data_IF_171767441968
#
_entry.id   IF_171767441968
#
_cell.length_a   1.000
_cell.length_b   1.000
_cell.length_c   1.000
_cell.angle_alpha   90.00
_cell.angle_beta   90.00
_cell.angle_gamma   90.00
#
_symmetry.space_group_name_H-M   'P 1'
#
loop_
_entity.id
_entity.type
_entity.pdbx_description
1 polymer ?
#
# COMPACT_ATOMS: atom_id res chain seq x y z
N UNK A 1 -4.54 -2.76 -24.74
CA UNK A 1 -4.74 -1.55 -23.86
C UNK A 1 -4.52 -0.67 -24.98
N UNK A 2 -5.12 0.93 -24.94
CA UNK A 2 -4.78 2.14 -25.42
C UNK A 2 -3.55 2.33 -24.74
N UNK A 3 -2.53 3.05 -25.63
CA UNK A 3 -1.10 3.33 -25.62
C UNK A 3 -0.94 4.48 -24.04
N UNK A 4 -2.00 4.99 -23.99
CA UNK A 4 -2.00 5.89 -22.85
C UNK A 4 -2.65 5.46 -21.67
N UNK A 5 -3.29 4.40 -21.51
CA UNK A 5 -3.66 3.21 -20.64
C UNK A 5 -2.33 2.41 -19.96
N UNK A 6 -1.80 2.08 -21.12
CA UNK A 6 -0.37 1.99 -20.52
C UNK A 6 0.87 2.47 -19.63
N UNK A 7 0.30 3.81 -20.73
CA UNK A 7 1.80 4.41 -19.70
C UNK A 7 1.01 4.87 -18.47
N UNK A 8 -0.09 5.38 -18.09
CA UNK A 8 -0.91 5.53 -16.64
C UNK A 8 -0.79 4.42 -15.93
N UNK A 9 -0.87 3.36 -16.49
CA UNK A 9 -0.32 1.89 -15.28
C UNK A 9 0.82 1.83 -15.20
N UNK A 10 1.42 1.98 -16.04
CA UNK A 10 3.16 1.94 -15.76
C UNK A 10 3.93 2.99 -15.27
N UNK A 11 3.67 4.10 -15.19
CA UNK A 11 3.99 5.51 -14.85
C UNK A 11 3.54 5.63 -12.98
N UNK A 12 2.24 4.88 -12.85
CA UNK A 12 1.55 5.03 -11.70
C UNK A 12 2.54 3.90 -10.36
N UNK A 13 2.46 2.72 -11.31
CA UNK A 13 3.09 2.11 -10.84
C UNK A 13 4.35 1.59 -10.20
N UNK A 14 5.08 2.50 -11.30
CA UNK A 14 6.56 2.77 -11.13
C UNK A 14 6.94 3.98 -9.91
N UNK A 15 5.87 5.22 -9.96
CA UNK A 15 5.82 6.42 -8.75
C UNK A 15 5.84 5.59 -7.61
N UNK A 16 4.85 4.49 -7.67
CA UNK A 16 4.37 4.26 -6.06
C UNK A 16 5.94 3.08 -5.57
N UNK A 17 6.08 1.93 -6.57
CA UNK A 17 7.18 1.87 -6.42
C UNK A 17 8.82 2.27 -5.53
N UNK A 18 8.58 3.78 -6.44
CA UNK A 18 9.29 4.57 -5.78
C UNK A 18 9.16 5.20 -4.38
N UNK A 19 8.23 4.94 -4.13
CA UNK A 19 7.23 5.41 -2.61
C UNK A 19 8.47 4.48 -1.43
N UNK A 20 7.95 3.83 -2.12
CA UNK A 20 8.45 2.28 -1.44
C UNK A 20 9.68 1.97 -1.37
N UNK A 21 10.64 1.97 -2.51
CA UNK A 21 12.17 1.99 -2.18
C UNK A 21 12.60 3.37 -1.42
N UNK A 22 11.96 3.89 -1.69
CA UNK A 22 12.22 5.14 -0.56
C UNK A 22 12.59 5.13 0.60
N UNK A 23 11.51 4.19 1.48
CA UNK A 23 10.99 3.99 2.82
C UNK A 23 12.26 2.71 3.13
N UNK A 24 12.34 1.99 2.34
CA UNK A 24 12.99 0.88 2.49
C UNK A 24 15.05 1.24 2.62
N UNK A 25 15.30 2.54 2.43
CA UNK A 25 16.13 2.78 2.85
C UNK A 25 16.79 2.79 4.28
N UNK A 26 16.20 3.41 5.03
CA UNK A 26 15.76 3.31 6.36
C UNK A 26 16.54 1.58 6.98
N UNK A 27 15.21 1.22 6.66
CA UNK A 27 15.84 -0.24 6.72
C UNK A 27 16.46 -1.54 6.31
N UNK A 28 17.21 -0.73 5.62
CA UNK A 28 18.27 -1.56 4.78
C UNK A 28 19.81 -1.18 5.21
N UNK A 29 19.79 0.15 6.45
CA UNK A 29 20.86 0.64 6.92
C UNK A 29 20.98 0.96 8.25
N UNK A 30 19.61 0.04 9.05
CA UNK A 30 20.22 -0.03 10.48
C UNK A 30 20.96 -0.03 11.35
N UNK A 31 21.58 -1.08 10.64
CA UNK A 31 23.15 -1.46 11.78
C UNK A 31 24.27 -0.34 11.36
N UNK A 32 24.10 0.59 10.29
CA UNK A 32 25.01 1.20 9.91
C UNK A 32 25.24 2.59 10.32
N UNK A 33 23.58 2.97 10.27
CA UNK A 33 23.09 4.28 10.78
C UNK A 33 23.33 4.03 12.60
N UNK A 34 23.35 3.18 13.50
CA UNK A 34 23.26 2.63 14.64
C UNK A 34 24.92 2.72 14.95
N UNK A 35 25.73 2.10 14.22
CA UNK A 35 26.96 2.40 14.47
C UNK A 35 27.40 3.60 14.05
N UNK A 36 27.29 4.51 13.40
CA UNK A 36 27.54 5.75 13.64
C UNK A 36 27.04 6.72 14.61
N UNK A 37 26.12 6.69 15.13
CA UNK A 37 25.49 7.37 16.30
C UNK A 37 26.22 7.06 17.55
N UNK A 38 26.83 5.95 17.77
CA UNK A 38 27.67 5.40 18.44
C UNK A 38 29.06 5.54 18.17
N UNK A 39 29.24 6.30 17.41
CA UNK A 39 31.03 6.51 17.24
C UNK A 39 31.12 7.93 17.71
N UNK A 40 32.55 7.32 18.73
CA UNK A 40 33.04 8.37 19.40
C UNK A 40 34.25 8.95 18.59
N UNK A 41 34.53 8.63 17.38
CA UNK A 41 35.24 8.92 16.43
C UNK A 41 35.21 10.62 15.68
N UNK A 42 34.06 10.47 15.03
CA UNK A 42 33.87 11.76 14.03
C UNK A 42 33.04 12.59 15.10
N UNK A 43 32.19 12.07 15.60
CA UNK A 43 31.79 13.17 16.78
C UNK A 43 31.07 12.63 18.21
N UNK A 44 30.40 13.44 19.24
CA UNK A 44 30.05 13.00 20.11
C UNK A 44 28.94 11.78 20.44
N UNK A 45 29.28 10.62 20.79
CA UNK A 45 28.13 9.54 20.33
C UNK A 45 26.42 9.92 21.00
N UNK A 46 25.94 9.88 20.40
CA UNK A 46 23.99 10.13 20.54
C UNK A 46 23.61 9.32 21.18
N UNK A 47 24.60 7.53 21.28
CA UNK A 47 23.70 6.93 22.21
C UNK A 47 25.29 6.17 22.74
N UNK A 48 24.97 5.52 24.13
CA UNK A 48 25.90 5.13 24.97
C UNK A 48 26.19 3.68 25.09
N UNK A 49 24.50 2.78 24.58
CA UNK A 49 24.40 2.05 24.70
C UNK A 49 23.50 1.34 22.98
N UNK A 50 24.11 0.28 23.01
CA UNK A 50 23.18 -0.88 21.81
C UNK A 50 21.74 -0.39 21.98
N UNK A 51 21.29 -1.05 23.17
CA UNK A 51 20.19 -0.86 23.38
C UNK A 51 19.30 0.43 23.36
N UNK A 52 19.40 1.34 23.61
CA UNK A 52 19.03 2.81 23.32
C UNK A 52 18.90 3.24 21.87
N UNK A 53 19.88 3.21 21.33
CA UNK A 53 19.73 3.29 20.04
C UNK A 53 18.75 2.16 18.84
N UNK A 54 18.62 0.81 19.12
CA UNK A 54 17.80 0.23 18.68
C UNK A 54 16.42 0.55 19.53
N UNK A 55 15.89 0.86 20.63
CA UNK A 55 14.70 1.48 20.79
C UNK A 55 14.32 2.55 19.98
N UNK A 56 15.59 3.45 19.94
CA UNK A 56 14.99 4.49 19.27
C UNK A 56 15.26 4.51 17.88
N UNK A 57 15.03 3.03 16.98
CA UNK A 57 14.95 3.02 15.67
C UNK A 57 13.99 2.51 15.47
N UNK A 58 13.33 1.88 16.63
CA UNK A 58 12.27 1.24 16.47
C UNK A 58 10.82 2.38 17.09
N UNK A 59 11.32 3.78 17.67
CA UNK A 59 10.92 4.67 17.65
C UNK A 59 10.90 5.73 17.05
N UNK A 60 11.87 5.78 15.88
CA UNK A 60 11.38 5.94 14.37
C UNK A 60 10.31 5.43 13.30
N UNK A 61 10.49 4.31 13.49
CA UNK A 61 9.51 3.37 12.77
C UNK A 61 8.39 3.95 13.36
N UNK A 62 7.68 4.08 14.32
CA UNK A 62 6.27 4.10 14.74
C UNK A 62 6.34 5.71 14.56
N UNK A 63 7.03 6.35 14.91
CA UNK A 63 6.55 7.63 14.48
C UNK A 63 5.95 8.00 12.95
N UNK A 64 7.24 7.58 12.01
CA UNK A 64 6.37 7.66 10.92
C UNK A 64 5.45 6.95 10.64
N UNK A 65 5.11 5.63 10.33
CA UNK A 65 4.03 5.00 10.55
C UNK A 65 2.69 6.03 11.08
N UNK A 66 2.66 6.25 12.36
CA UNK A 66 1.79 7.64 13.12
C UNK A 66 1.95 8.48 12.41
N UNK A 67 2.77 9.20 12.24
CA UNK A 67 2.77 10.32 10.91
C UNK A 67 1.64 10.43 9.62
N UNK A 68 2.57 9.17 8.64
CA UNK A 68 1.68 8.39 7.55
C UNK A 68 0.11 8.15 7.50
N UNK A 69 -0.05 7.49 8.91
CA UNK A 69 -1.45 7.53 9.17
C UNK A 69 -2.53 8.27 9.49
N UNK A 70 -1.75 9.51 10.43
CA UNK A 70 -2.40 10.86 10.08
C UNK A 70 -2.75 11.32 9.54
N UNK A 71 -1.63 11.84 8.37
CA UNK A 71 -1.90 12.34 6.93
C UNK A 71 -2.82 11.50 5.98
N UNK A 72 -2.48 10.12 5.72
CA UNK A 72 -3.65 9.77 4.88
C UNK A 72 -5.21 9.84 5.18
N UNK A 73 -5.80 10.37 6.47
CA UNK A 73 -7.19 10.55 6.67
C UNK A 73 -7.20 12.12 6.37
N UNK A 74 -5.97 13.08 6.59
CA UNK A 74 -6.06 14.40 5.26
C UNK A 74 -5.95 13.94 4.34
N UNK A 75 -5.12 13.40 3.43
CA UNK A 75 -4.82 13.28 2.13
C UNK A 75 -5.49 12.60 1.21
N UNK A 76 -6.42 11.56 2.04
CA UNK A 76 -7.58 11.38 1.34
C UNK A 76 -8.69 12.19 1.09
N UNK A 77 -8.97 13.29 1.96
CA UNK A 77 -10.24 14.03 1.84
C UNK A 77 -10.15 14.99 0.82
N UNK A 78 -8.47 15.59 0.81
CA UNK A 78 -7.47 16.52 0.38
C UNK A 78 -7.53 16.35 -1.43
N UNK A 79 -7.23 14.87 -1.51
CA UNK A 79 -7.14 14.19 -2.43
C UNK A 79 -8.46 14.18 -3.23
N UNK A 80 -9.64 13.99 -3.04
CA UNK A 80 -10.94 13.98 -4.02
C UNK A 80 -10.99 15.62 -4.01
N UNK A 81 -10.48 17.03 -4.39
CA UNK A 81 -10.17 17.88 -4.19
C UNK A 81 -9.36 18.31 -5.24
N UNK A 82 -8.35 17.95 -4.79
CA UNK A 82 -7.14 18.19 -5.42
C UNK A 82 -6.99 17.46 -6.86
N UNK A 83 -6.07 18.12 -7.77
CA UNK A 83 -5.69 17.22 -9.18
C UNK A 83 -4.91 16.22 -8.42
N UNK A 84 -4.67 14.96 -8.56
CA UNK A 84 -4.40 13.95 -7.80
C UNK A 84 -2.42 13.43 -8.71
N UNK A 85 -2.59 13.96 -9.91
CA UNK A 85 -1.39 14.26 -10.41
C UNK A 85 -0.26 15.69 -9.53
N UNK A 86 -0.98 16.07 -9.45
CA UNK A 86 -0.35 17.30 -8.68
C UNK A 86 0.09 17.08 -6.80
N UNK A 87 -0.53 16.47 -6.57
CA UNK A 87 -0.56 15.67 -5.76
C UNK A 87 0.60 14.83 -5.41
N UNK A 88 0.05 13.35 -6.14
CA UNK A 88 1.22 12.93 -6.09
C UNK A 88 3.06 13.23 -6.84
N UNK A 89 2.98 14.20 -7.47
CA UNK A 89 4.19 14.93 -7.86
C UNK A 89 4.95 15.66 -6.47
N UNK A 90 4.31 16.36 -6.21
CA UNK A 90 4.72 17.45 -4.91
C UNK A 90 5.31 16.21 -3.48
N UNK A 91 4.35 15.37 -3.34
CA UNK A 91 4.54 14.39 -2.65
C UNK A 91 6.15 13.27 -2.69
N UNK A 92 6.49 13.03 -3.90
CA UNK A 92 7.68 12.73 -4.58
C UNK A 92 8.51 13.66 -4.23
N UNK A 93 8.50 15.08 -4.28
CA UNK A 93 9.34 15.89 -4.69
C UNK A 93 9.68 16.37 -2.63
N UNK A 94 8.25 16.35 -1.83
CA UNK A 94 8.80 16.10 -0.58
C UNK A 94 9.14 15.07 0.03
N UNK A 95 9.00 14.16 -0.35
CA UNK A 95 9.81 12.99 -0.43
C UNK A 95 11.20 12.92 0.25
N UNK A 96 11.69 13.17 -1.39
CA UNK A 96 12.97 13.54 -1.75
C UNK A 96 13.68 14.34 -0.62
N UNK A 97 13.08 15.39 -0.38
CA UNK A 97 13.61 16.89 0.12
C UNK A 97 13.67 16.22 1.71
N UNK A 98 12.88 15.25 2.33
CA UNK A 98 12.59 15.02 3.36
C UNK A 98 13.23 13.98 3.90
N UNK A 99 13.66 13.12 3.12
CA UNK A 99 14.69 12.04 2.93
C UNK A 99 16.32 12.20 3.20
N UNK A 100 16.48 13.27 1.95
CA UNK A 100 17.81 13.89 2.27
C UNK A 100 18.26 14.51 3.47
N UNK A 101 17.19 15.10 4.11
CA UNK A 101 17.05 16.20 5.17
C UNK A 101 17.38 14.29 6.29
N UNK A 102 16.63 13.83 6.07
CA UNK A 102 16.49 12.83 7.45
C UNK A 102 18.29 11.97 7.61
N UNK A 103 18.30 11.81 6.47
CA UNK A 103 19.50 10.61 6.40
C UNK A 103 21.08 11.12 6.18
N UNK A 104 21.10 11.89 4.99
CA UNK A 104 22.16 12.72 4.29
C UNK A 104 22.71 13.79 4.86
N UNK A 105 21.97 14.48 5.85
CA UNK A 105 22.56 16.24 5.74
C UNK A 105 22.90 15.92 7.54
N UNK A 106 22.50 15.29 7.96
CA UNK A 106 23.45 14.99 9.69
C UNK A 106 24.56 14.54 9.19
N UNK A 107 24.78 13.18 8.65
CA UNK A 107 25.94 12.98 8.18
C UNK A 107 27.10 13.95 7.87
N UNK A 108 26.48 14.56 6.51
CA UNK A 108 27.63 15.35 5.58
C UNK A 108 28.22 16.73 6.41
N UNK A 109 27.01 17.45 7.45
CA UNK A 109 27.37 18.23 8.84
C UNK A 109 27.85 17.96 10.10
N UNK A 110 28.17 16.53 10.02
CA UNK A 110 28.39 16.03 11.84
C UNK A 110 27.46 16.39 12.56
N UNK A 111 26.17 16.60 12.47
CA UNK A 111 25.11 17.38 13.57
C UNK A 111 24.12 15.93 13.79
N UNK A 112 24.30 15.35 15.29
CA UNK A 112 23.00 14.56 15.43
C UNK A 112 22.44 14.76 16.33
N UNK A 113 21.47 14.89 16.42
CA UNK A 113 19.89 15.14 17.30
C UNK A 113 18.95 13.71 17.19
N UNK A 114 18.94 13.91 18.37
CA UNK A 114 16.99 13.27 18.39
C UNK A 114 16.20 13.66 18.07
N UNK A 115 16.15 14.93 18.03
CA UNK A 115 14.77 15.83 17.31
C UNK A 115 15.00 16.08 16.32
N UNK A 116 15.77 16.08 16.19
CA UNK A 116 16.25 16.28 14.41
C UNK A 116 15.60 15.09 13.38
N UNK A 117 16.00 14.12 14.01
CA UNK A 117 15.60 12.77 13.41
C UNK A 117 14.29 12.47 13.46
N UNK A 118 13.73 12.99 14.49
CA UNK A 118 12.38 12.99 14.87
C UNK A 118 11.39 13.71 13.92
N UNK A 119 11.72 14.75 14.10
CA UNK A 119 11.31 15.90 13.16
C UNK A 119 11.01 15.78 11.85
N UNK A 120 12.30 15.16 11.26
CA UNK A 120 12.20 15.02 9.66
C UNK A 120 11.83 13.87 9.46
N UNK A 121 11.58 12.64 9.84
CA UNK A 121 11.23 11.57 9.85
C UNK A 121 9.50 11.64 9.97
N UNK A 122 8.38 12.56 11.12
CA UNK A 122 7.35 12.90 11.06
C UNK A 122 7.00 13.87 9.48
N UNK A 123 7.85 14.51 9.52
CA UNK A 123 7.59 15.35 8.12
C UNK A 123 7.58 14.72 6.33
N UNK A 124 8.45 13.54 6.94
CA UNK A 124 8.68 12.04 5.87
C UNK A 124 7.58 11.36 5.79
N UNK A 125 6.95 10.99 6.62
CA UNK A 125 5.38 10.37 7.05
C UNK A 125 4.64 11.08 6.21
N UNK A 126 4.55 12.68 6.56
CA UNK A 126 3.21 13.22 6.49
C UNK A 126 3.42 13.61 4.96
N UNK A 127 4.02 13.56 4.35
CA UNK A 127 4.23 14.05 2.59
C UNK A 127 4.42 12.53 2.29
N UNK A 128 4.72 11.26 2.52
CA UNK A 128 5.26 10.24 1.77
C UNK A 128 3.38 9.61 1.73
N UNK A 129 2.69 9.75 2.34
CA UNK A 129 0.72 9.69 2.97
C UNK A 129 -0.08 10.09 1.67
N UNK A 130 0.54 11.06 0.90
CA UNK A 130 -0.32 11.85 -0.52
C UNK A 130 -0.55 10.89 -1.34
N UNK A 131 0.70 10.06 -1.52
CA UNK A 131 0.71 8.96 -2.81
C UNK A 131 -0.41 8.41 -2.63
N UNK A 132 -0.84 7.27 -1.87
CA UNK A 132 -1.46 6.20 -2.19
C UNK A 132 -2.90 7.00 -2.48
N UNK A 133 -3.61 7.76 -1.67
CA UNK A 133 -5.08 7.66 -1.97
C UNK A 133 -5.28 8.60 -3.83
N UNK A 134 -4.16 9.41 -3.64
CA UNK A 134 -3.91 9.81 -5.16
C UNK A 134 -3.78 9.08 -6.38
N UNK A 135 -3.27 7.89 -5.95
CA UNK A 135 -2.65 7.00 -7.19
C UNK A 135 -4.12 6.00 -7.24
N UNK A 136 -4.40 5.40 -6.37
CA UNK A 136 -5.89 4.52 -6.14
C UNK A 136 -7.00 5.53 -7.20
N UNK A 137 -7.17 7.38 -6.82
CA UNK A 137 -8.15 7.86 -7.50
C UNK A 137 -7.89 7.88 -8.88
N UNK A 138 -6.41 7.86 -9.51
CA UNK A 138 -6.18 8.22 -10.88
C UNK A 138 -6.07 6.60 -11.09
N UNK A 139 -6.00 5.66 -10.78
CA UNK A 139 -6.32 4.11 -11.28
C UNK A 139 -7.85 3.84 -11.25
N UNK A 140 -8.86 4.46 -10.41
CA UNK A 140 -10.36 4.36 -10.57
C UNK A 140 -10.68 4.77 -11.72
N UNK A 141 -9.78 6.03 -11.90
CA UNK A 141 -10.85 7.04 -12.70
C UNK A 141 -10.27 6.17 -14.30
N UNK A 142 -9.22 5.24 -14.53
CA UNK A 142 -8.56 5.19 -16.01
C UNK A 142 -9.02 3.73 -15.89
N UNK A 143 -9.07 2.55 -14.90
CA UNK A 143 -9.72 1.41 -14.83
C UNK A 143 -10.64 0.71 -14.09
N UNK A 144 -11.32 1.78 -13.81
CA UNK A 144 -12.57 1.40 -12.73
C UNK A 144 -13.76 0.94 -13.34
N UNK A 145 -13.47 0.08 -14.71
CA UNK A 145 -15.13 -0.17 -15.49
C UNK A 145 -14.11 -2.02 -16.04
N UNK A 146 -14.62 -3.28 -15.75
CA UNK A 146 -14.17 -4.61 -16.03
C UNK A 146 -13.46 -5.44 -14.92
N UNK A 147 -12.51 -6.07 -15.39
CA UNK A 147 -11.40 -6.73 -14.67
C UNK A 147 -10.56 -6.19 -13.50
N UNK A 148 -11.45 -5.53 -12.87
CA UNK A 148 -10.54 -4.65 -11.59
C UNK A 148 -9.82 -5.19 -10.72
N UNK A 149 -10.25 -6.54 -10.33
CA UNK A 149 -9.10 -7.15 -9.70
C UNK A 149 -8.36 -7.57 -9.52
N UNK A 150 -7.91 -8.15 -11.60
CA UNK A 150 -6.50 -8.40 -11.89
C UNK A 150 -5.68 -7.36 -12.29
N UNK A 151 -6.29 -5.95 -12.76
CA UNK A 151 -5.42 -4.67 -13.35
C UNK A 151 -5.20 -4.46 -11.31
N UNK A 152 -5.74 -4.40 -10.37
CA UNK A 152 -5.26 -3.58 -9.52
C UNK A 152 -4.71 -4.58 -8.42
N UNK A 153 -4.84 -6.25 -8.58
CA UNK A 153 -3.94 -6.95 -8.16
C UNK A 153 -2.70 -7.32 -8.53
N UNK A 154 -2.27 -6.94 -10.20
CA UNK A 154 -1.28 -6.19 -10.86
C UNK A 154 -0.42 -5.06 -10.28
N UNK A 155 -1.29 -4.24 -10.42
CA UNK A 155 -0.47 -2.73 -10.04
C UNK A 155 -0.57 -2.79 -8.49
N UNK A 156 -1.24 -3.11 -7.10
CA UNK A 156 -0.82 -3.00 -6.05
C UNK A 156 0.30 -4.13 -5.49
N UNK A 157 0.56 -4.69 -6.65
CA UNK A 157 2.34 -5.40 -6.81
C UNK A 157 3.19 -4.30 -6.75
N UNK A 158 3.40 -2.99 -6.93
CA UNK A 158 4.04 -1.63 -6.97
C UNK A 158 4.55 -2.06 -5.72
N UNK A 159 4.05 -2.00 -4.78
CA UNK A 159 4.60 -1.70 -3.35
C UNK A 159 5.30 -2.74 -3.36
N UNK A 160 5.43 -4.23 -3.57
CA UNK A 160 6.67 -5.73 -2.90
C UNK A 160 7.62 -5.07 -3.99
N UNK A 161 7.33 -5.16 -5.56
CA UNK A 161 8.18 -4.86 -6.37
C UNK A 161 9.35 -3.65 -5.78
N UNK A 162 9.00 -2.36 -5.63
CA UNK A 162 9.27 -1.13 -4.96
C UNK A 162 10.22 -1.79 -3.79
N UNK A 163 9.95 -2.32 -2.98
CA UNK A 163 10.58 -3.01 -1.85
C UNK A 163 11.67 -4.18 -2.15
N UNK A 164 11.80 -4.81 -2.95
CA UNK A 164 12.33 -5.66 -3.52
C UNK A 164 13.62 -4.91 -4.24
N UNK A 165 13.15 -3.72 -4.78
CA UNK A 165 14.23 -2.90 -5.59
C UNK A 165 14.67 -1.85 -5.37
N UNK A 166 13.91 -1.20 -3.62
CA UNK A 166 15.08 -0.75 -2.50
C UNK A 166 15.94 -1.01 -2.14
N UNK A 167 15.43 -2.62 -1.71
CA UNK A 167 16.50 -3.71 -0.85
C UNK A 167 17.34 -3.65 -1.51
N UNK A 168 17.53 -4.44 -2.71
CA UNK A 168 18.87 -4.56 -3.67
C UNK A 168 19.46 -3.08 -3.94
N UNK A 169 19.07 -1.93 -4.17
CA UNK A 169 19.30 -0.32 -3.80
C UNK A 169 20.45 0.26 -3.18
N UNK A 170 19.60 -0.04 -1.57
CA UNK A 170 20.68 0.19 -0.68
C UNK A 170 21.55 -0.74 -0.29
N UNK A 171 21.53 -1.98 -0.92
CA UNK A 171 22.52 -3.09 -0.18
C UNK A 171 23.69 -2.76 -1.75
N UNK A 172 23.43 -2.75 -2.79
CA UNK A 172 24.62 -1.50 -4.43
C UNK A 172 24.83 -0.56 -3.69
N UNK A 173 24.17 0.03 -3.07
CA UNK A 173 25.18 1.41 -2.30
C UNK A 173 25.68 1.81 -1.29
N UNK A 174 24.70 0.89 -0.42
CA UNK A 174 25.62 0.83 1.14
C UNK A 174 27.31 0.73 1.62
N UNK A 175 28.00 -0.03 0.32
CA UNK A 175 29.41 0.26 0.48
C UNK A 175 30.38 1.77 0.25
N UNK A 176 29.51 2.53 -0.40
CA UNK A 176 30.27 4.02 -0.38
C UNK A 176 30.04 4.93 0.60
N UNK A 177 28.92 4.36 2.02
CA UNK A 177 28.28 5.10 2.66
C UNK A 177 26.96 4.73 2.97
N UNK A 178 26.34 5.05 4.14
CA UNK A 178 24.69 4.83 4.68
C UNK A 178 23.83 6.24 3.90
N UNK A 179 24.62 7.46 4.23
CA UNK A 179 24.12 8.53 3.95
C UNK A 179 24.07 8.42 2.52
N UNK A 180 24.56 8.16 1.56
CA UNK A 180 24.30 7.61 -0.07
C UNK A 180 23.28 7.05 -0.11
N UNK A 181 23.13 5.87 0.68
CA UNK A 181 21.65 5.47 0.26
C UNK A 181 20.25 6.18 0.13
N UNK A 182 20.45 7.25 1.22
CA UNK A 182 19.55 8.29 1.33
C UNK A 182 19.29 9.02 0.51
N UNK A 183 20.35 9.51 -0.05
CA UNK A 183 21.03 10.77 -1.42
C UNK A 183 20.31 10.16 -2.47
N UNK A 184 20.60 9.17 -3.12
CA UNK A 184 20.40 8.39 -4.34
C UNK A 184 18.80 7.62 -4.14
N UNK A 185 18.49 7.46 -3.26
CA UNK A 185 17.04 7.03 -3.34
C UNK A 185 16.07 8.52 -3.45
N UNK A 186 16.61 9.43 -2.94
CA UNK A 186 16.11 10.82 -2.77
C UNK A 186 15.96 11.40 -4.27
N UNK A 187 16.95 11.18 -5.17
CA UNK A 187 17.32 11.54 -6.69
C UNK A 187 16.34 10.26 -7.60
N UNK A 188 16.23 9.25 -7.26
CA UNK A 188 15.18 8.68 -8.22
C UNK A 188 13.87 8.76 -8.09
N UNK A 189 13.84 9.44 -6.58
CA UNK A 189 12.05 9.79 -6.04
C UNK A 189 12.01 10.83 -6.94
N UNK A 190 12.82 11.70 -6.85
CA UNK A 190 12.51 13.05 -7.57
C UNK A 190 12.64 12.85 -9.25
N UNK A 191 13.17 12.29 -9.55
CA UNK A 191 12.80 11.82 -11.16
C UNK A 191 11.84 11.36 -11.64
N UNK A 192 11.28 10.25 -10.69
CA UNK A 192 10.00 9.84 -10.52
C UNK A 192 8.84 10.87 -10.91
N UNK A 193 9.46 11.73 -10.07
CA UNK A 193 8.03 12.87 -9.82
C UNK A 193 8.22 13.80 -10.96
N UNK A 194 9.26 13.99 -11.68
CA UNK A 194 9.43 14.83 -13.17
C UNK A 194 8.49 13.70 -14.16
N UNK A 195 8.94 12.66 -13.91
CA UNK A 195 8.21 11.32 -14.92
C UNK A 195 6.88 11.73 -14.75
N UNK A 196 6.09 11.65 -13.58
CA UNK A 196 4.78 11.63 -13.13
C UNK A 196 4.08 12.89 -13.80
N UNK A 197 4.58 14.25 -13.24
CA UNK A 197 5.06 15.53 -13.84
C UNK A 197 4.14 15.59 -15.56
N UNK A 198 4.99 15.22 -16.30
CA UNK A 198 5.14 15.19 -17.86
C UNK A 198 4.20 13.66 -17.83
N UNK A 199 4.09 12.71 -17.83
CA UNK A 199 3.38 11.84 -18.59
C UNK A 199 2.06 10.77 -18.03
N UNK A 200 1.88 11.84 -16.65
CA UNK A 200 0.20 11.47 -16.65
C UNK A 200 -0.77 12.33 -16.20
N UNK A 201 -1.89 12.00 -17.27
CA UNK A 201 -3.12 13.05 -17.18
C UNK A 201 -4.07 12.38 -16.04
N UNK A 202 -4.51 13.11 -15.03
CA UNK A 202 -5.41 12.57 -13.85
C UNK A 202 -6.71 12.16 -14.74
N UNK A 203 -7.58 12.40 -15.21
CA UNK A 203 -8.56 12.08 -15.97
C UNK A 203 -8.09 11.84 -17.51
N UNK A 204 -9.37 10.64 -17.70
CA UNK A 204 -8.96 10.42 -19.19
C UNK A 204 -9.38 11.97 -20.45
N UNK A 205 -10.51 12.36 -19.66
CA UNK A 205 -11.51 13.50 -20.25
C UNK A 205 -9.93 14.69 -20.48
N UNK A 206 -9.25 14.77 -19.21
CA UNK A 206 -8.17 15.68 -19.45
C UNK A 206 -7.01 15.98 -20.87
N UNK A 207 -7.36 14.44 -20.88
CA UNK A 207 -6.32 14.39 -22.12
C UNK A 207 -7.03 14.20 -23.52
N UNK A 208 -6.74 15.64 -23.97
CA UNK A 208 -6.94 16.52 -25.40
C UNK A 208 -6.67 15.87 -26.33
N UNK A 209 -7.84 15.44 -27.00
CA UNK A 209 -7.20 14.69 -28.39
C UNK A 209 -8.00 13.42 -28.92
N UNK A 210 -9.25 12.70 -28.43
CA UNK A 210 -9.74 11.67 -29.06
C UNK A 210 -10.90 12.04 -28.64
N UNK A 211 -11.71 12.99 -29.14
CA UNK A 211 -13.10 13.38 -29.25
C UNK A 211 -13.39 13.62 -31.21
N UNK A 212 -12.07 13.76 -31.87
CA UNK A 212 -12.09 14.16 -33.19
C UNK A 212 -12.18 13.25 -34.37
N UNK A 213 -12.05 12.21 -33.92
CA UNK A 213 -12.38 11.02 -35.20
C UNK A 213 -13.07 9.87 -35.65
N UNK A 214 -14.04 10.20 -34.40
CA UNK A 214 -15.53 9.43 -34.59
C UNK A 214 -16.99 10.22 -34.75
N UNK A 215 -16.80 11.73 -34.41
CA UNK A 215 -18.10 12.44 -33.93
C UNK A 215 -18.75 13.25 -35.36
N UNK A 216 -18.26 12.99 -37.18
CA UNK A 216 -18.38 13.50 -38.07
C UNK A 216 -19.91 13.23 -38.76
N UNK A 217 -19.95 11.40 -38.33
CA UNK A 217 -21.11 11.22 -39.07
C UNK A 217 -22.14 10.98 -38.52
N UNK A 218 -22.29 11.17 -36.78
CA UNK A 218 -23.52 10.78 -35.94
C UNK A 218 -23.82 11.79 -35.24
N UNK A 219 -23.43 13.37 -35.59
CA UNK A 219 -24.18 14.55 -34.81
C UNK A 219 -25.57 14.55 -35.64
N UNK A 220 -25.76 14.46 -36.26
CA UNK A 220 -27.14 14.75 -37.12
C UNK A 220 -28.44 13.71 -36.19
N UNK A 221 -27.93 12.22 -35.93
CA UNK A 221 -29.28 11.74 -35.25
C UNK A 221 -28.78 12.22 -34.22
N UNK A 222 -28.04 12.36 -32.96
CA UNK A 222 -27.68 12.24 -31.84
C UNK A 222 -28.15 13.94 -31.13
N UNK A 223 -28.35 15.05 -32.47
CA UNK A 223 -28.93 16.36 -31.80
C UNK A 223 -30.59 16.03 -31.89
N UNK A 224 -31.11 14.89 -32.62
CA UNK A 224 -32.61 14.77 -32.23
C UNK A 224 -33.15 14.42 -31.45
N UNK A 225 -32.18 13.38 -30.58
CA UNK A 225 -32.06 12.61 -29.62
C UNK A 225 -32.23 13.39 -28.28
N UNK A 226 -31.29 14.24 -28.38
CA UNK A 226 -30.82 14.99 -27.01
C UNK A 226 -31.96 16.21 -26.98
N UNK A 227 -32.92 16.45 -27.77
CA UNK A 227 -34.22 17.77 -27.25
C UNK A 227 -35.01 16.77 -26.32
N UNK A 228 -34.80 15.57 -26.22
CA UNK A 228 -36.26 14.96 -24.86
C UNK A 228 -35.56 14.42 -23.69
N UNK A 229 -34.23 14.09 -23.65
CA UNK A 229 -33.49 14.08 -21.91
C UNK A 229 -32.59 15.02 -21.52
N UNK A 230 -34.02 15.80 -20.42
CA UNK A 230 -33.60 16.65 -20.15
C UNK A 230 -33.23 16.58 -18.57
N UNK A 231 -31.49 17.12 -19.05
CA UNK A 231 -30.31 16.72 -17.44
C UNK A 231 -29.68 15.76 -17.00
N UNK A 232 -29.05 14.97 -17.75
CA UNK A 232 -27.51 14.78 -16.99
C UNK A 232 -27.09 16.00 -16.04
N UNK A 233 -27.50 16.69 -15.42
CA UNK A 233 -26.87 17.41 -13.97
C UNK A 233 -25.50 16.63 -13.94
N UNK A 234 -24.16 17.00 -14.21
CA UNK A 234 -23.02 17.25 -13.97
C UNK A 234 -22.66 17.63 -12.18
N UNK A 235 -23.46 17.03 -11.21
CA UNK A 235 -23.66 17.19 -9.82
C UNK A 235 -22.44 16.48 -9.27
N UNK A 236 -21.13 17.50 -9.33
CA UNK A 236 -19.70 17.24 -8.69
C UNK A 236 -20.53 16.93 -7.10
N UNK A 237 -21.08 15.88 -6.44
CA UNK A 237 -21.73 15.81 -5.35
C UNK A 237 -20.19 16.11 -4.20
N UNK A 238 -20.60 16.88 -2.88
CA UNK A 238 -20.01 17.61 -2.41
C UNK A 238 -18.63 15.95 -1.66
N UNK A 239 -17.60 16.29 -1.41
CA UNK A 239 -16.69 15.82 -0.51
C UNK A 239 -16.95 15.05 0.46
N UNK A 240 -17.51 13.88 0.82
CA UNK A 240 -17.61 13.01 2.12
C UNK A 240 -16.89 13.07 3.08
N UNK A 241 -17.37 13.79 3.92
CA UNK A 241 -16.61 13.57 5.40
C UNK A 241 -16.17 12.11 5.75
N UNK A 242 -14.97 11.92 7.14
CA UNK A 242 -14.81 10.74 7.22
C UNK A 242 -15.89 9.96 8.11
N UNK A 243 -16.85 10.65 8.62
CA UNK A 243 -17.77 9.63 9.31
C UNK A 243 -18.48 9.06 8.64
N UNK A 244 -19.33 9.78 7.68
CA UNK A 244 -19.81 9.28 6.56
C UNK A 244 -19.05 8.06 5.64
N UNK A 245 -18.04 8.36 5.44
CA UNK A 245 -17.32 7.19 4.92
C UNK A 245 -16.66 5.93 5.74
N UNK A 246 -16.96 6.18 7.13
CA UNK A 246 -16.72 5.19 7.49
C UNK A 246 -18.00 4.07 7.80
N UNK A 247 -19.31 4.83 7.91
CA UNK A 247 -20.08 4.29 8.04
C UNK A 247 -20.89 3.52 6.86
N UNK A 248 -20.20 3.67 5.80
CA UNK A 248 -20.69 2.64 4.20
C UNK A 248 -20.41 1.16 4.36
N UNK A 249 -21.34 1.09 3.54
CA UNK A 249 -21.50 -0.57 4.32
C UNK A 249 -20.38 -1.60 3.98
N UNK A 250 -19.62 -1.59 4.85
CA UNK A 250 -18.45 -3.02 5.02
C UNK A 250 -16.93 -1.86 5.09
N UNK A 251 -16.96 -1.18 4.96
CA UNK A 251 -16.03 -0.28 5.09
C UNK A 251 -15.08 -0.26 6.58
N UNK A 252 -16.17 -0.03 7.73
CA UNK A 252 -15.84 -0.21 8.72
C UNK A 252 -14.96 -1.55 8.85
N UNK A 253 -15.70 -2.60 8.52
CA UNK A 253 -15.03 -4.07 8.40
C UNK A 253 -13.92 -4.05 7.64
N UNK A 254 -13.91 -3.97 6.85
CA UNK A 254 -12.25 -4.11 5.57
C UNK A 254 -11.65 -2.72 6.52
N UNK A 255 -11.52 -1.97 7.04
CA UNK A 255 -10.93 -0.87 8.02
C UNK A 255 -10.03 -1.72 9.03
N UNK A 256 -10.78 -2.48 9.62
CA UNK A 256 -10.50 -3.33 11.01
C UNK A 256 -9.78 -4.54 10.45
N UNK A 257 -10.19 -5.05 9.40
CA UNK A 257 -9.34 -6.09 8.43
C UNK A 257 -8.08 -5.51 8.22
N UNK A 258 -7.73 -4.74 7.63
CA UNK A 258 -6.52 -3.96 6.82
C UNK A 258 -5.91 -3.48 8.29
N UNK A 259 -6.31 -3.21 8.88
CA UNK A 259 -5.23 -2.55 10.60
C UNK A 259 -4.44 -3.87 10.86
N UNK A 260 -4.95 -5.51 10.97
CA UNK A 260 -4.69 -6.40 11.73
C UNK A 260 -3.39 -6.65 10.38
N UNK A 261 -3.74 -7.02 9.37
CA UNK A 261 -3.10 -7.29 7.84
C UNK A 261 -2.15 -6.29 7.93
N UNK A 262 -2.23 -5.33 8.21
CA UNK A 262 -0.95 -3.96 7.53
C UNK A 262 -0.13 -4.08 9.00
N UNK A 263 -0.62 -4.55 10.04
CA UNK A 263 0.70 -4.50 10.92
C UNK A 263 1.55 -5.81 10.94
N UNK A 264 0.66 -7.56 10.62
CA UNK A 264 1.61 -8.20 9.95
C UNK A 264 2.49 -8.03 9.19
N UNK A 265 1.73 -7.27 7.80
CA UNK A 265 2.86 -7.08 6.83
C UNK A 265 3.91 -6.08 6.61
N UNK A 266 3.93 -5.47 7.46
CA UNK A 266 4.44 -4.36 7.93
C UNK A 266 5.49 -4.65 8.89
N UNK A 267 5.47 -5.49 9.64
CA UNK A 267 6.32 -6.17 10.53
C UNK A 267 7.46 -7.06 10.11
N UNK A 268 7.11 -7.67 8.63
CA UNK A 268 7.97 -8.26 7.78
C UNK A 268 8.60 -7.32 7.06
N UNK A 269 8.14 -6.26 6.78
CA UNK A 269 8.61 -5.37 5.63
C UNK A 269 9.53 -4.69 6.68
N UNK A 270 9.45 -4.29 8.18
CA UNK A 270 10.74 -3.77 8.82
C UNK A 270 11.12 -4.21 9.49
N UNK A 271 11.14 -5.77 10.22
CA UNK A 271 11.97 -6.37 11.35
C UNK A 271 12.44 -7.41 10.36
N UNK A 272 12.04 -7.91 9.52
CA UNK A 272 12.24 -9.04 8.44
C UNK A 272 13.75 -9.65 8.36
N UNK A 273 14.65 -8.53 7.99
CA UNK A 273 15.96 -8.68 7.83
C UNK A 273 17.07 -8.65 9.44
N UNK A 274 16.29 -7.99 10.11
CA UNK A 274 16.73 -7.90 11.54
C UNK A 274 16.68 -8.83 12.27
N UNK A 275 14.95 -9.89 12.44
CA UNK A 275 14.94 -11.34 12.58
C UNK A 275 16.00 -12.00 11.98
N UNK A 276 15.95 -12.22 10.65
CA UNK A 276 17.13 -13.21 10.17
C UNK A 276 18.21 -13.23 10.72
N UNK A 277 18.85 -11.76 10.89
CA UNK A 277 20.47 -11.76 11.87
C UNK A 277 20.38 -11.61 12.73
N UNK A 278 19.33 -11.64 13.62
CA UNK A 278 19.23 -11.59 15.33
C UNK A 278 19.10 -13.42 15.68
N UNK A 279 17.90 -13.99 14.92
CA UNK A 279 18.00 -15.58 15.23
C UNK A 279 18.47 -16.66 14.47
N UNK A 280 19.29 -16.00 13.47
CA UNK A 280 20.21 -17.12 12.86
C UNK A 280 22.19 -16.51 12.23
N UNK A 281 22.23 -15.31 12.68
CA UNK A 281 23.42 -15.12 12.45
C UNK A 281 23.62 -14.78 11.57
N UNK A 282 22.65 -14.98 10.19
CA UNK A 282 23.25 -14.38 8.86
C UNK A 282 23.15 -13.07 8.34
N UNK A 283 24.48 -12.28 7.64
CA UNK A 283 24.83 -11.12 7.59
C UNK A 283 24.12 -10.53 7.08
N UNK A 284 24.06 -8.83 7.18
CA UNK A 284 22.48 -8.20 6.90
C UNK A 284 22.37 -7.78 5.34
N UNK A 285 23.63 -8.37 4.64
CA UNK A 285 23.34 -8.38 3.09
C UNK A 285 22.81 -9.57 2.81
N UNK A 286 22.52 -10.66 3.58
CA UNK A 286 22.23 -12.03 2.91
C UNK A 286 20.75 -11.62 3.77
N UNK A 287 20.36 -11.41 4.59
CA UNK A 287 18.99 -11.12 5.72
C UNK A 287 18.08 -10.44 4.77
N UNK A 288 18.98 -9.02 3.84
CA UNK A 288 18.27 -8.32 3.28
C UNK A 288 17.46 -9.32 1.78
N UNK A 289 18.50 -9.51 1.51
CA UNK A 289 18.33 -10.89 0.12
C UNK A 289 17.23 -12.07 -0.07
N UNK A 290 17.27 -12.74 1.42
CA UNK A 290 16.20 -13.43 1.50
C UNK A 290 14.88 -12.76 1.88
N UNK A 291 14.59 -11.45 2.49
CA UNK A 291 13.77 -10.57 2.83
C UNK A 291 12.81 -10.62 1.68
N UNK A 292 13.67 -10.94 0.05
CA UNK A 292 12.80 -10.60 -0.99
C UNK A 292 11.83 -11.57 -1.55
N UNK A 293 11.98 -12.61 -0.76
CA UNK A 293 11.47 -13.94 -1.11
C UNK A 293 9.27 -13.92 0.16
N UNK A 294 9.40 -13.14 0.86
CA UNK A 294 8.07 -13.07 1.18
C UNK A 294 7.69 -11.25 0.40
N UNK A 295 8.24 -10.30 -0.13
CA UNK A 295 7.79 -9.45 -1.51
C UNK A 295 7.26 -10.29 -2.42
N UNK A 296 8.59 -11.38 -2.87
CA UNK A 296 7.97 -11.97 -4.05
C UNK A 296 6.67 -13.02 -3.82
N UNK A 297 6.17 -13.78 -2.94
CA UNK A 297 5.00 -13.87 -2.35
C UNK A 297 4.15 -13.51 -2.71
N UNK A 298 4.08 -11.88 -1.77
CA UNK A 298 3.35 -11.17 -2.08
C UNK A 298 2.57 -10.71 -3.30
N UNK A 299 3.32 -10.79 -4.15
CA UNK A 299 3.30 -10.12 -5.86
C UNK A 299 2.39 -11.09 -6.50
N UNK A 300 2.81 -12.83 -6.44
CA UNK A 300 2.31 -14.12 -6.84
C UNK A 300 0.45 -13.72 -5.96
N UNK A 301 0.48 -13.72 -4.96
CA UNK A 301 -0.47 -13.93 -4.25
C UNK A 301 -1.56 -12.30 -4.74
N UNK A 302 -1.20 -11.40 -4.71
CA UNK A 302 -1.50 -10.39 -5.38
C UNK A 302 -2.33 -10.49 -7.01
N UNK A 303 -1.41 -10.76 -7.59
CA UNK A 303 -2.06 -11.03 -9.27
C UNK A 303 -2.61 -12.12 -9.59
N UNK A 304 -2.60 -13.48 -8.89
CA UNK A 304 -3.20 -14.73 -9.31
C UNK A 304 -4.37 -14.37 -8.32
N UNK A 305 -4.41 -13.94 -7.26
CA UNK A 305 -5.75 -13.21 -6.25
C UNK A 305 -6.27 -12.39 -6.76
N UNK A 306 -6.31 -11.34 -7.69
CA UNK A 306 -6.59 -10.48 -8.17
C UNK A 306 -7.73 -11.15 -9.69
N UNK A 307 -6.92 -12.11 -10.48
CA UNK A 307 -7.33 -12.12 -11.41
C UNK A 307 -8.75 -13.60 -10.70
N UNK A 308 -8.49 -14.55 -9.80
CA UNK A 308 -9.18 -15.01 -9.12
C UNK A 308 -10.64 -14.97 -8.69
N UNK A 309 -10.71 -13.44 -8.44
CA UNK A 309 -11.80 -12.81 -7.51
C UNK A 309 -12.54 -12.04 -8.61
N UNK A 310 -11.88 -11.27 -9.52
CA UNK A 310 -12.60 -11.62 -11.21
C UNK A 310 -13.01 -12.76 -11.52
N UNK A 311 -12.89 -13.53 -11.87
CA UNK A 311 -13.85 -14.68 -12.39
C UNK A 311 -14.53 -15.52 -11.23
N UNK A 312 -14.34 -15.08 -9.86
CA UNK A 312 -15.25 -15.44 -8.61
C UNK A 312 -16.63 -14.47 -8.92
N UNK A 313 -16.29 -13.34 -8.94
CA UNK A 313 -17.18 -12.32 -9.02
C UNK A 313 -17.81 -12.27 -7.45
N UNK A 314 -16.69 -12.43 -6.00
CA UNK A 314 -16.98 -11.97 -5.21
C UNK A 314 -15.58 -11.81 -4.64
N UNK A 315 -15.05 -11.03 -3.96
CA UNK A 315 -13.76 -10.76 -3.10
C UNK A 315 -13.64 -11.12 -1.77
N UNK A 316 -14.16 -11.36 -1.27
CA UNK A 316 -14.09 -11.93 0.09
C UNK A 316 -13.91 -13.21 0.61
N UNK A 317 -14.42 -14.93 -0.15
CA UNK A 317 -14.28 -15.35 0.36
C UNK A 317 -12.58 -16.58 -0.23
N UNK A 318 -12.34 -15.68 -1.11
CA UNK A 318 -10.50 -16.09 -1.53
C UNK A 318 -9.98 -15.31 -0.63
N UNK A 319 -9.97 -13.99 0.10
CA UNK A 319 -9.38 -13.47 0.94
C UNK A 319 -9.41 -14.41 2.46
N UNK A 320 -10.56 -14.86 2.45
CA UNK A 320 -10.52 -15.38 3.92
C UNK A 320 -9.94 -16.71 4.06
N UNK A 321 -10.13 -17.45 2.67
CA UNK A 321 -8.78 -18.67 2.52
C UNK A 321 -7.58 -18.37 2.36
N UNK A 322 -7.23 -17.27 1.88
CA UNK A 322 -5.36 -16.84 1.67
C UNK A 322 -5.43 -16.43 3.73
N UNK A 323 -6.21 -16.13 4.02
CA UNK A 323 -5.73 -15.76 5.94
C UNK A 323 -5.81 -16.78 6.97
N UNK A 324 -6.78 -17.45 6.14
CA UNK A 324 -6.91 -19.10 7.12
C UNK A 324 -5.44 -20.00 6.71
N UNK A 325 -5.09 -20.36 5.38
CA UNK A 325 -4.06 -20.47 4.91
C UNK A 325 -2.36 -19.94 5.32
N UNK A 326 -2.82 -18.61 5.77
CA UNK A 326 -1.78 -18.08 6.37
C UNK A 326 -1.13 -18.61 8.09
N UNK A 327 -2.35 -18.63 8.72
CA UNK A 327 -2.01 -19.34 10.11
C UNK A 327 -1.44 -20.26 9.75
N UNK A 328 -1.43 -21.21 9.14
CA UNK A 328 -0.45 -22.29 8.83
C UNK A 328 1.20 -22.01 8.37
N UNK A 329 0.69 -21.03 7.25
CA UNK A 329 2.30 -20.95 6.68
C UNK A 329 3.36 -20.05 7.89
N UNK A 330 2.79 -19.16 8.78
CA UNK A 330 3.32 -18.61 10.06
C UNK A 330 3.86 -19.22 10.88
N UNK A 331 2.76 -20.27 11.12
CA UNK A 331 2.76 -21.52 12.16
C UNK A 331 4.62 -22.38 11.99
N UNK A 332 4.74 -22.57 10.61
CA UNK A 332 5.88 -23.31 9.82
C UNK A 332 7.12 -22.70 9.90
N UNK A 333 7.02 -21.11 9.66
CA UNK A 333 8.00 -20.17 9.24
C UNK A 333 8.44 -19.91 10.84
N UNK A 334 7.52 -20.26 12.02
CA UNK A 334 8.18 -19.94 13.13
C UNK A 334 8.78 -21.35 13.78
N UNK A 335 8.99 -22.07 12.98
CA UNK A 335 9.64 -23.37 13.47
C UNK A 335 10.76 -24.02 12.12
N UNK A 336 10.53 -23.42 10.90
CA UNK A 336 11.28 -23.73 9.59
C UNK A 336 13.09 -23.65 10.22
N UNK A 337 13.74 -23.31 11.16
CA UNK A 337 14.87 -23.11 11.26
C UNK A 337 16.01 -22.36 10.44
N UNK A 338 17.43 -22.65 10.86
CA UNK A 338 18.16 -21.84 9.73
C UNK A 338 18.45 -22.23 7.97
N UNK A 339 17.36 -23.60 7.82
CA UNK A 339 17.96 -24.03 6.31
C UNK A 339 17.46 -23.01 5.18
N UNK A 340 18.10 -22.13 4.64
CA UNK A 340 18.31 -21.23 3.62
C UNK A 340 17.06 -21.54 2.97
N UNK A 341 17.07 -22.75 2.10
CA UNK A 341 16.40 -22.46 1.33
C UNK A 341 14.57 -22.78 1.51
N UNK A 342 14.41 -23.53 2.75
CA UNK A 342 13.55 -23.68 3.38
C UNK A 342 12.39 -22.64 3.51
N UNK A 343 13.28 -21.68 4.09
CA UNK A 343 13.45 -20.74 5.08
C UNK A 343 12.70 -19.77 3.96
N UNK A 344 13.42 -19.58 2.53
CA UNK A 344 12.87 -18.95 1.37
C UNK A 344 11.63 -19.33 1.21
N UNK A 345 11.09 -20.49 0.90
CA UNK A 345 10.71 -21.25 0.39
C UNK A 345 8.89 -21.01 0.82
N UNK A 346 8.86 -21.25 2.77
CA UNK A 346 7.84 -20.71 3.08
C UNK A 346 7.72 -19.33 3.79
N UNK A 347 8.81 -18.49 3.13
CA UNK A 347 8.51 -16.81 3.53
C UNK A 347 7.93 -16.54 2.33
N UNK A 348 8.21 -17.08 1.34
CA UNK A 348 7.59 -17.35 -0.20
C UNK A 348 6.16 -17.10 -0.05
N UNK A 349 5.54 -18.37 0.68
CA UNK A 349 4.14 -19.14 0.85
C UNK A 349 3.60 -17.96 1.93
N UNK A 350 4.29 -16.93 3.08
CA UNK A 350 4.01 -16.61 4.22
C UNK A 350 3.27 -15.40 3.26
N UNK A 351 4.00 -14.85 2.62
CA UNK A 351 4.24 -13.51 1.38
C UNK A 351 2.67 -13.98 0.53
N UNK A 352 3.15 -14.66 -0.02
CA UNK A 352 1.50 -15.39 -0.78
C UNK A 352 0.30 -15.05 0.02
N UNK A 353 0.34 -15.55 1.08
CA UNK A 353 -0.49 -15.82 2.46
C UNK A 353 -1.19 -14.67 3.10
N UNK A 354 -0.10 -13.59 3.65
CA UNK A 354 -0.61 -12.51 4.16
C UNK A 354 -0.09 -10.95 3.31
N UNK A 355 0.80 -11.30 2.35
CA UNK A 355 0.56 -10.02 1.57
C UNK A 355 0.23 -9.88 0.22
N UNK A 356 -0.31 -10.99 -0.52
CA UNK A 356 -1.08 -11.15 -1.41
C UNK A 356 -2.73 -10.59 -0.74
N UNK A 357 -4.02 -10.88 0.30
CA UNK A 357 -4.46 -10.61 0.77
C UNK A 357 -4.50 -9.01 1.02
N UNK A 358 -3.98 -8.65 1.57
CA UNK A 358 -3.50 -7.22 2.00
C UNK A 358 -3.42 -6.42 0.79
N UNK A 359 -2.36 -6.98 -0.19
CA UNK A 359 -2.36 -5.92 -1.86
C UNK A 359 -4.16 -5.68 -1.96
N UNK A 360 -4.57 -6.71 -2.18
CA UNK A 360 -5.74 -7.03 -2.99
C UNK A 360 -6.84 -6.18 -1.50
N UNK A 361 -6.59 -6.05 -0.15
CA UNK A 361 -7.63 -5.06 0.62
C UNK A 361 -7.39 -3.82 -0.04
N UNK A 362 -6.16 -3.14 -0.15
CA UNK A 362 -5.60 -1.87 -0.46
C UNK A 362 -5.93 -1.24 -1.65
N UNK A 363 -5.73 -2.49 -3.08
CA UNK A 363 -5.67 -2.11 -4.26
C UNK A 363 -7.23 -2.03 -4.78
N UNK A 364 -7.73 -3.67 -4.99
CA UNK A 364 -9.20 -4.19 -5.22
C UNK A 364 -10.47 -3.40 -5.02
N UNK A 365 -10.04 -3.69 -3.50
CA UNK A 365 -11.41 -3.83 -2.72
C UNK A 365 -11.83 -2.20 -1.81
N UNK A 366 -10.19 -1.21 -1.67
CA UNK A 366 -10.36 -0.28 -1.74
C UNK A 366 -11.05 0.39 -2.65
N UNK A 367 -10.70 0.14 -4.54
CA UNK A 367 -12.10 1.03 -5.15
C UNK A 367 -13.29 0.15 -5.00
N UNK A 368 -13.69 -0.72 -4.91
CA UNK A 368 -15.22 -1.21 -5.03
C UNK A 368 -15.82 -0.47 -3.74
N UNK A 369 -15.14 -0.69 -2.56
CA UNK A 369 -15.77 0.53 -2.03
C UNK A 369 -16.08 1.92 -2.03
N UNK A 370 -14.84 2.49 -2.96
CA UNK A 370 -15.14 3.63 -3.27
C UNK A 370 -16.72 3.95 -4.46
N UNK A 371 -16.50 2.85 -5.03
CA UNK A 371 -17.44 2.29 -6.10
C UNK A 371 -18.58 1.78 -5.66
N UNK A 372 -19.32 2.03 -5.01
CA UNK A 372 -20.41 1.15 -4.19
C UNK A 372 -21.33 1.97 -4.78
N UNK A 373 -22.68 1.08 -4.66
CA UNK A 373 -23.75 1.78 -5.39
C UNK A 373 -24.35 2.79 -4.37
N UNK A 374 -24.29 2.90 -3.05
CA UNK A 374 -24.65 3.87 -2.04
C UNK A 374 -23.90 5.37 -2.28
N UNK A 375 -23.04 5.51 -3.10
CA UNK A 375 -22.14 6.61 -4.04
C UNK A 375 -22.44 6.93 -4.70
N UNK A 376 -23.42 6.17 -5.26
CA UNK A 376 -23.84 6.63 -7.17
C UNK A 376 -24.40 8.36 -6.99
N UNK A 377 -23.41 8.94 -8.16
CA UNK A 377 -23.60 10.24 -8.08
C UNK A 377 -22.31 10.99 -7.45
N UNK A 378 -21.75 10.34 -6.29
CA UNK A 378 -20.42 11.45 -5.81
C UNK A 378 -19.30 10.55 -6.49
N UNK A 379 -18.72 10.82 -7.15
CA UNK A 379 -17.16 10.55 -7.51
C UNK A 379 -16.28 11.35 -6.86
N UNK A 380 -16.07 12.21 -5.36
CA UNK A 380 -15.06 12.91 -4.82
C UNK A 380 -15.42 11.93 -3.52
N UNK A 381 -15.29 10.46 -3.54
CA UNK A 381 -15.25 9.53 -2.60
C UNK A 381 -14.20 8.70 -2.27
N UNK A 382 -13.70 8.55 -3.28
CA UNK A 382 -12.51 7.38 -3.50
C UNK A 382 -11.23 7.58 -3.29
N UNK A 383 -11.05 8.86 -3.36
CA UNK A 383 -9.31 9.00 -2.31
C UNK A 383 -9.90 9.12 -0.95
N UNK A 384 -10.62 9.84 -0.50
CA UNK A 384 -11.50 9.75 1.09
C UNK A 384 -11.11 8.41 1.65
N UNK A 385 -12.01 7.08 0.92
CA UNK A 385 -12.59 5.92 1.16
C UNK A 385 -11.41 5.35 1.26
N UNK A 386 -10.12 5.14 0.73
CA UNK A 386 -8.86 4.76 0.25
C UNK A 386 -7.94 5.39 1.22
N UNK A 387 -7.93 6.34 1.87
CA UNK A 387 -7.13 7.14 2.78
C UNK A 387 -7.64 6.94 4.37
N UNK A 388 -9.02 6.65 4.36
CA UNK A 388 -9.62 5.88 5.55
C UNK A 388 -9.13 4.65 5.96
N UNK A 389 -9.74 3.32 4.46
CA UNK A 389 -9.07 1.87 4.50
C UNK A 389 -7.30 2.16 5.12
N UNK A 390 -6.29 2.91 3.53
CA UNK A 390 -5.27 2.79 4.56
C UNK A 390 -4.44 3.51 5.84
N UNK A 391 -4.82 4.28 6.05
CA UNK A 391 -5.11 5.30 7.19
C UNK A 391 -5.55 4.09 8.69
N UNK A 392 -6.51 3.74 8.84
CA UNK A 392 -6.49 2.99 9.79
C UNK A 392 -5.67 1.63 9.17
N UNK A 393 -5.17 0.96 8.09
CA UNK A 393 -3.87 0.14 8.14
C UNK A 393 -2.74 0.50 9.11
N UNK A 394 -2.85 1.71 8.39
CA UNK A 394 -1.22 2.44 9.16
C UNK A 394 -0.96 2.70 10.53
N UNK A 395 -2.64 3.55 10.91
CA UNK A 395 -2.64 3.38 12.47
C UNK A 395 -2.33 1.90 13.17
N UNK A 396 -2.74 0.22 12.75
CA UNK A 396 -2.29 -0.21 13.30
C UNK A 396 -0.73 -1.07 12.77
N UNK A 397 -0.13 -0.89 12.30
CA UNK A 397 1.17 -0.90 11.80
C UNK A 397 1.77 -0.28 13.06
N UNK A 398 1.37 1.06 12.91
CA UNK A 398 2.38 2.00 14.06
C UNK A 398 1.75 1.25 15.45
N UNK A 399 1.00 0.45 15.63
CA UNK A 399 0.87 0.01 17.29
C UNK A 399 1.93 -1.13 17.05
N UNK A 400 1.70 -1.79 16.12
CA UNK A 400 2.90 -2.82 15.67
C UNK A 400 4.51 -2.94 15.50
N UNK A 401 4.59 -1.59 15.13
CA UNK A 401 6.08 -1.22 15.59
C UNK A 401 6.44 -1.07 16.98
N UNK A 402 5.58 -0.27 17.94
CA UNK A 402 6.05 -0.16 19.11
C UNK A 402 5.72 -1.70 19.78
N UNK A 403 4.73 -2.70 19.55
CA UNK A 403 4.45 -3.81 20.13
C UNK A 403 5.72 -4.83 20.08
N UNK A 404 5.79 -5.14 18.46
CA UNK A 404 6.68 -6.00 18.37
C UNK A 404 8.27 -6.24 19.28
N UNK A 405 9.03 -5.30 19.10
CA UNK A 405 10.27 -5.15 20.38
C UNK A 405 10.01 -5.74 21.60
N UNK A 406 9.11 -5.23 22.51
CA UNK A 406 8.49 -5.54 23.43
C UNK A 406 8.21 -7.18 23.23
N UNK A 407 7.48 -7.68 22.67
CA UNK A 407 7.13 -9.07 22.95
C UNK A 407 8.49 -9.38 22.55
N UNK A 408 9.42 -9.27 21.46
CA UNK A 408 10.73 -10.00 20.78
C UNK A 408 11.22 -10.32 22.42
N UNK A 409 11.47 -8.88 22.88
CA UNK A 409 12.52 -8.92 24.11
C UNK A 409 11.92 -10.10 25.24
N UNK A 410 10.69 -9.40 25.58
CA UNK A 410 10.55 -10.38 26.65
C UNK A 410 9.89 -12.05 26.87
N UNK A 411 9.55 -12.91 25.59
CA UNK A 411 8.85 -13.74 24.97
C UNK A 411 9.61 -14.61 23.42
N UNK A 412 10.60 -13.80 23.18
CA UNK A 412 11.87 -14.13 21.94
C UNK A 412 10.09 -14.06 20.34
N UNK A 413 11.25 -14.49 19.34
CA UNK A 413 10.60 -13.93 18.07
C UNK A 413 9.46 -15.35 17.42
N UNK A 414 9.38 -16.77 18.26
CA UNK A 414 8.11 -17.17 18.39
C UNK A 414 6.50 -17.06 18.51
N UNK A 415 6.81 -15.98 19.53
CA UNK A 415 5.71 -15.16 20.32
C UNK A 415 5.51 -13.96 19.28
N UNK A 416 6.06 -13.82 18.71
CA UNK A 416 5.84 -12.45 17.90
C UNK A 416 5.46 -13.21 16.31
N UNK A 417 5.68 -14.06 16.08
CA UNK A 417 4.44 -14.92 15.13
C UNK A 417 3.25 -15.70 15.73
N UNK A 418 2.96 -15.78 16.82
CA UNK A 418 1.96 -16.41 17.05
C UNK A 418 1.19 -15.64 17.60
N UNK A 419 1.46 -14.01 17.74
CA UNK A 419 0.45 -12.74 17.82
C UNK A 419 0.11 -12.56 16.43
N UNK A 420 0.85 -12.30 15.29
CA UNK A 420 0.69 -12.76 14.12
C UNK A 420 -1.02 -13.59 13.85
N UNK A 421 -0.44 -14.66 13.96
CA UNK A 421 -1.77 -15.74 14.17
C UNK A 421 -3.28 -15.09 14.37
N UNK A 422 -2.54 -14.50 15.62
CA UNK A 422 -3.89 -13.60 16.39
C UNK A 422 -4.75 -12.83 15.45
N UNK A 423 -3.57 -11.76 15.64
CA UNK A 423 -4.21 -10.95 14.20
C UNK A 423 -4.99 -11.39 12.93
N UNK A 424 -4.43 -12.39 12.26
CA UNK A 424 -5.16 -12.73 11.12
C UNK A 424 -6.57 -13.52 11.37
N UNK A 425 -6.43 -14.55 12.71
CA UNK A 425 -8.01 -14.42 12.98
C UNK A 425 -9.07 -13.37 13.03
N UNK A 426 -8.46 -12.33 13.77
CA UNK A 426 -9.11 -11.12 14.14
C UNK A 426 -9.49 -10.21 12.77
N UNK A 427 -8.46 -10.61 11.65
CA UNK A 427 -8.82 -9.96 10.46
C UNK A 427 -10.44 -11.20 9.88
N UNK A 428 -9.95 -12.22 9.82
CA UNK A 428 -11.17 -12.96 9.26
C UNK A 428 -12.18 -12.57 9.75
N UNK A 429 -12.38 -12.79 11.34
CA UNK A 429 -13.50 -12.25 12.26
C UNK A 429 -14.02 -11.14 12.18
N UNK A 430 -13.20 -10.25 11.64
CA UNK A 430 -13.99 -8.58 11.32
C UNK A 430 -14.82 -8.78 9.80
N UNK A 431 -14.10 -9.25 8.88
CA UNK A 431 -15.02 -9.37 7.49
C UNK A 431 -15.96 -10.87 7.40
N UNK A 432 -16.12 -11.49 8.01
CA UNK A 432 -16.85 -12.63 8.43
C UNK A 432 -18.22 -12.53 7.75
N UNK A 433 -18.41 -11.71 8.32
CA UNK A 433 -20.18 -11.16 8.03
C UNK A 433 -20.30 -11.18 6.34
N UNK A 434 -19.42 -9.96 5.63
CA UNK A 434 -19.27 -9.94 4.58
C UNK A 434 -19.09 -11.63 3.61
N UNK A 435 -18.04 -12.15 3.88
CA UNK A 435 -17.73 -13.62 3.87
C UNK A 435 -19.17 -14.34 3.41
N UNK A 436 -20.19 -14.73 4.86
CA UNK A 436 -20.70 -15.09 4.80
C UNK A 436 -21.85 -14.71 3.75
N UNK A 437 -22.28 -13.37 3.14
CA UNK A 437 -23.16 -12.61 2.56
C UNK A 437 -22.68 -13.11 1.14
N UNK A 438 -21.31 -13.04 0.65
CA UNK A 438 -20.67 -13.47 -0.70
C UNK A 438 -20.63 -15.05 -0.89
N UNK A 439 -20.66 -16.19 -0.12
CA UNK A 439 -20.65 -17.17 -0.05
C UNK A 439 -22.18 -17.91 0.00
N UNK A 440 -23.25 -17.24 0.29
CA UNK A 440 -24.87 -16.99 0.18
C UNK A 440 -24.95 -16.80 -1.38
N UNK A 441 -24.47 -15.73 -1.72
CA UNK A 441 -24.39 -15.33 -3.30
C UNK A 441 -24.40 -16.24 -4.26
N UNK A 442 -22.80 -16.75 -4.01
CA UNK A 442 -22.09 -17.53 -4.79
C UNK A 442 -23.00 -19.16 -4.59
N UNK A 443 -23.61 -19.67 -4.24
CA UNK A 443 -24.42 -20.46 -3.96
C UNK A 443 -25.49 -20.27 -4.58
N UNK A 444 -26.74 -19.06 -4.62
CA UNK A 444 -27.50 -19.00 -5.48
C UNK A 444 -26.94 -18.97 -6.71
N UNK A 445 -25.97 -18.44 -7.31
CA UNK A 445 -25.57 -18.56 -8.49
C UNK A 445 -25.05 -19.69 -9.05
N UNK A 446 -24.31 -20.51 -8.45
CA UNK A 446 -24.68 -21.92 -8.52
C UNK A 446 -25.93 -22.67 -8.55
N UNK A 447 -27.00 -22.37 -7.85
CA UNK A 447 -27.93 -23.07 -8.01
C UNK A 447 -28.80 -22.47 -9.19
N UNK A 448 -28.54 -21.60 -9.99
CA UNK A 448 -29.55 -20.84 -11.05
C UNK A 448 -30.51 -19.89 -10.98
N UNK A 449 -30.55 -19.71 -9.11
CA UNK A 449 -31.41 -18.86 -8.48
C UNK A 449 -31.22 -17.63 -8.61
N UNK A 450 -29.70 -17.10 -9.12
CA UNK A 450 -29.19 -15.62 -9.60
C UNK A 450 -28.60 -15.86 -10.68
N UNK A 451 -28.97 -14.58 -11.77
CA UNK A 451 -28.11 -14.48 -12.87
C UNK A 451 -26.67 -13.90 -12.45
N UNK A 452 -25.45 -14.46 -13.04
CA UNK A 452 -24.06 -13.87 -12.47
C UNK A 452 -23.65 -12.94 -13.44
N UNK A 453 -24.95 -12.41 -14.01
CA UNK A 453 -24.88 -10.72 -15.05
C UNK A 453 -26.09 -10.18 -14.58
N UNK A 454 -26.02 -8.82 -14.77
CA UNK A 454 -27.09 -7.34 -14.51
C UNK A 454 -27.18 -7.17 -13.14
N UNK A 455 -26.54 -6.34 -12.51
CA UNK A 455 -26.82 -5.11 -11.81
C UNK A 455 -27.12 -4.21 -12.11
N UNK A 456 -27.46 -3.58 -13.68
CA UNK A 456 -27.38 -2.39 -14.47
C UNK A 456 -28.73 -3.19 -15.84
N UNK A 457 -29.47 -2.35 -16.12
CA UNK A 457 -30.18 -2.61 -17.11
C UNK A 457 -31.52 -3.25 -18.02
N UNK A 458 -32.31 -4.08 -16.52
CA UNK A 458 -33.52 -4.41 -17.21
C UNK A 458 -34.22 -4.11 -15.92
N UNK A 459 -34.92 -3.27 -15.19
CA UNK A 459 -36.39 -3.23 -15.23
C UNK A 459 -36.83 -1.76 -15.71
N UNK A 460 -37.90 -1.51 -16.65
CA UNK A 460 -39.13 -0.63 -16.44
C UNK A 460 -39.36 -0.31 -17.87
N UNK A 461 -39.79 -1.21 -18.42
CA UNK A 461 -41.12 -0.55 -19.46
C UNK A 461 -41.54 -2.10 -20.03
N UNK A 462 -42.00 -2.74 -19.71
CA UNK A 462 -43.44 -3.90 -19.71
C UNK A 462 -44.66 -3.20 -19.16
N UNK A 463 -45.47 -2.20 -19.79
CA UNK A 463 -46.77 -2.54 -19.68
C UNK A 463 -47.31 -0.82 -19.71
#
# INVERSE_FOLDING_TARGET
>A
MSSKRAVVFFVTFTSYGLYHASRKALSGVKSSIMSDWMSNSTHPPLFEHDADAKHFLGSLDAIFMTAYAAALFFWGMLGDRLNPKYVVAAGMVGSAVTLTLFGTIPKLLNFYSIYYYILTYIAFGLVQACGWPSEIAIMAAWFGKGNRGFIMGAWAACQPVGNIFGSIFTALVLPMGYEYTFLLNSLLILIGAIIVFISIDSKPQDSEGSYNNLEENNTRFRMQQLKKVQNPSTSHGEPISLIKALLLPGVLAYCICNACLKLVNYAFFFWLPLYLTDAYHWQESQADQLSIWYDFGGIIGSVVGGYITDKMGKRSPLIVGMLVCSIGSLFLYAHIGPHMLWNALVMTSVGFTVSGPYNLIVGSISIDLGSQPALAGNTQAMSTVSGLLDGTGSAGSAIGQVLIPVIQEDLGWKAVFYVFMVLNVFAILAISKRFIADMKSLRRIRNGEESPLLDGDDEQHED
#
